data_IF_888370384414
#
_entry.id   IF_888370384414
#
_cell.length_a   1.000
_cell.length_b   1.000
_cell.length_c   1.000
_cell.angle_alpha   90.00
_cell.angle_beta   90.00
_cell.angle_gamma   90.00
#
_symmetry.space_group_name_H-M   'P 1'
#
loop_
_entity.id
_entity.type
_entity.pdbx_description
1 polymer ?
#
# COMPACT_ATOMS: atom_id res chain seq x y z
N UNK A 1 -31.31 52.74 -26.79
CA UNK A 1 -30.55 51.71 -26.33
C UNK A 1 -29.73 52.37 -25.29
N UNK A 2 -29.83 51.65 -23.83
CA UNK A 2 -28.90 52.75 -22.88
C UNK A 2 -28.26 51.38 -22.18
N UNK A 3 -26.95 50.94 -22.58
CA UNK A 3 -26.26 50.21 -21.63
C UNK A 3 -25.00 51.14 -20.59
N UNK A 4 -25.12 50.90 -19.04
CA UNK A 4 -24.57 51.36 -18.25
C UNK A 4 -23.22 50.65 -18.18
N UNK A 5 -22.19 50.63 -18.75
CA UNK A 5 -20.98 50.31 -17.58
C UNK A 5 -20.75 50.73 -16.39
N UNK A 6 -20.86 49.38 -15.58
CA UNK A 6 -20.10 49.48 -14.02
C UNK A 6 -18.76 49.14 -14.30
N UNK A 7 -18.11 50.31 -13.67
CA UNK A 7 -16.90 50.10 -13.26
C UNK A 7 -16.16 49.50 -12.09
N UNK A 8 -15.74 48.40 -11.80
CA UNK A 8 -15.55 47.94 -10.54
C UNK A 8 -14.04 47.77 -10.72
N UNK A 9 -13.42 48.70 -10.04
CA UNK A 9 -11.81 48.30 -10.17
C UNK A 9 -11.17 47.22 -9.05
N UNK A 10 -10.47 46.76 -9.67
CA UNK A 10 -9.74 45.58 -9.14
C UNK A 10 -8.21 46.09 -9.60
N UNK A 11 -7.19 46.16 -8.61
CA UNK A 11 -5.88 46.60 -8.32
C UNK A 11 -5.58 45.59 -8.78
N UNK A 12 -4.96 45.31 -10.24
CA UNK A 12 -3.40 43.97 -10.70
C UNK A 12 -2.19 44.55 -10.57
N UNK A 13 -1.10 44.60 -9.77
CA UNK A 13 -0.18 44.54 -9.44
C UNK A 13 0.46 43.84 -10.85
N UNK A 14 0.83 45.10 -11.81
CA UNK A 14 1.81 44.72 -12.97
C UNK A 14 3.29 44.04 -12.80
N UNK A 15 3.14 42.60 -12.92
CA UNK A 15 4.37 41.96 -12.71
C UNK A 15 5.44 42.31 -14.71
N UNK A 16 5.88 43.02 -14.66
CA UNK A 16 6.42 43.15 -16.17
C UNK A 16 7.29 42.08 -16.12
N UNK A 17 6.94 41.01 -16.84
CA UNK A 17 7.88 39.70 -17.22
C UNK A 17 8.56 40.41 -18.68
N UNK A 18 10.01 41.04 -18.89
CA UNK A 18 10.71 41.19 -19.54
C UNK A 18 11.01 40.19 -20.38
N UNK A 19 10.84 39.46 -21.46
CA UNK A 19 11.44 38.43 -22.04
C UNK A 19 12.74 38.95 -23.30
N UNK A 20 13.45 38.43 -22.73
CA UNK A 20 14.95 38.82 -23.50
C UNK A 20 15.24 37.31 -24.33
N UNK A 21 14.74 38.11 -25.60
CA UNK A 21 14.95 37.14 -26.78
C UNK A 21 16.27 37.35 -27.52
N UNK A 22 17.10 36.45 -26.77
CA UNK A 22 18.49 35.78 -27.52
C UNK A 22 18.39 34.72 -28.49
N UNK A 23 18.66 35.30 -29.79
CA UNK A 23 18.74 34.48 -30.81
C UNK A 23 20.23 34.19 -30.77
N UNK A 24 20.81 33.04 -30.87
CA UNK A 24 21.84 32.58 -31.05
C UNK A 24 21.94 30.88 -30.77
N UNK A 25 21.58 29.87 -31.95
CA UNK A 25 21.67 29.00 -32.28
C UNK A 25 22.84 29.29 -33.31
N UNK A 26 24.22 28.63 -32.96
CA UNK A 26 24.68 27.74 -34.12
C UNK A 26 24.46 26.65 -34.11
N UNK A 27 24.42 26.47 -35.52
CA UNK A 27 24.23 25.00 -36.46
C UNK A 27 25.91 24.16 -35.72
N UNK A 28 26.10 22.81 -35.29
CA UNK A 28 26.83 22.28 -35.19
C UNK A 28 26.24 20.90 -35.83
N UNK A 29 27.02 21.17 -37.11
CA UNK A 29 26.74 19.84 -37.85
C UNK A 29 27.64 18.79 -36.80
N UNK A 30 27.80 17.59 -36.61
CA UNK A 30 28.33 16.49 -36.36
C UNK A 30 28.60 15.73 -37.53
N UNK A 31 29.89 15.68 -37.81
CA UNK A 31 29.96 14.53 -39.39
C UNK A 31 30.41 13.25 -38.45
N UNK A 32 29.76 12.29 -38.69
CA UNK A 32 29.46 10.65 -37.93
C UNK A 32 31.24 10.05 -38.56
N UNK A 33 32.05 9.82 -37.94
CA UNK A 33 33.50 8.97 -38.42
C UNK A 33 32.87 7.59 -38.62
N UNK A 34 32.74 7.25 -40.30
CA UNK A 34 32.52 5.72 -40.58
C UNK A 34 34.31 4.89 -39.99
N UNK A 35 33.32 4.17 -39.21
CA UNK A 35 34.58 3.05 -38.58
C UNK A 35 34.07 2.07 -39.41
N UNK A 36 35.44 1.25 -40.46
CA UNK A 36 35.40 0.30 -41.17
C UNK A 36 34.83 -0.95 -40.54
N UNK A 37 33.81 -1.94 -40.86
CA UNK A 37 32.94 -2.97 -41.22
C UNK A 37 34.22 -3.96 -40.25
N UNK A 38 34.63 -4.67 -38.93
CA UNK A 38 35.39 -5.25 -38.25
C UNK A 38 34.63 -7.33 -39.29
N UNK A 39 35.93 -7.89 -39.51
CA UNK A 39 35.34 -9.12 -40.45
C UNK A 39 34.42 -10.46 -39.39
N UNK A 40 33.51 -10.67 -39.62
CA UNK A 40 32.83 -11.76 -39.00
C UNK A 40 33.77 -12.54 -38.20
N UNK A 41 34.23 -12.78 -36.99
CA UNK A 41 34.56 -13.93 -36.09
C UNK A 41 34.25 -15.06 -36.50
N UNK A 42 34.78 -16.17 -36.68
CA UNK A 42 33.75 -17.27 -36.93
C UNK A 42 33.11 -17.72 -35.97
N UNK A 43 31.73 -18.44 -35.52
CA UNK A 43 30.93 -18.66 -34.17
C UNK A 43 31.57 -19.86 -34.17
N UNK A 44 31.95 -20.15 -32.73
CA UNK A 44 32.28 -21.33 -32.00
C UNK A 44 30.60 -22.24 -32.43
N UNK A 45 31.58 -23.65 -32.47
CA UNK A 45 30.94 -24.83 -32.58
C UNK A 45 30.02 -25.08 -32.00
N UNK A 46 28.78 -25.50 -31.83
CA UNK A 46 27.87 -25.94 -30.53
C UNK A 46 28.34 -27.48 -29.83
N UNK A 47 28.69 -26.60 -28.67
CA UNK A 47 28.69 -27.70 -27.15
C UNK A 47 27.73 -28.97 -27.23
N UNK A 48 28.38 -30.31 -27.10
CA UNK A 48 27.27 -31.41 -27.11
C UNK A 48 26.29 -31.39 -25.82
N UNK A 49 25.22 -31.43 -27.02
CA UNK A 49 24.08 -31.58 -25.70
C UNK A 49 23.90 -32.68 -24.71
N UNK A 50 23.72 -31.83 -23.45
CA UNK A 50 23.78 -32.61 -22.18
C UNK A 50 22.52 -33.65 -22.21
N UNK A 51 22.94 -35.06 -21.60
CA UNK A 51 22.15 -36.36 -21.94
C UNK A 51 20.92 -35.67 -20.78
N UNK A 52 19.74 -36.01 -21.38
CA UNK A 52 18.44 -35.87 -20.89
C UNK A 52 18.13 -36.80 -19.41
N UNK A 53 17.40 -35.92 -18.35
CA UNK A 53 17.16 -36.38 -17.04
C UNK A 53 16.42 -37.71 -17.21
N UNK A 54 16.97 -38.50 -16.57
CA UNK A 54 16.09 -39.53 -16.50
C UNK A 54 14.46 -39.68 -15.77
N UNK A 55 13.50 -39.97 -16.24
CA UNK A 55 12.00 -39.73 -16.29
C UNK A 55 12.18 -40.07 -14.41
N UNK A 56 11.16 -39.12 -13.79
CA UNK A 56 11.21 -39.60 -12.68
C UNK A 56 10.19 -40.65 -12.18
N UNK A 57 10.61 -41.60 -11.12
CA UNK A 57 9.20 -42.25 -10.80
C UNK A 57 8.02 -42.31 -10.24
N UNK A 58 7.03 -42.68 -10.97
CA UNK A 58 5.20 -42.34 -10.57
C UNK A 58 5.29 -42.33 -8.93
N UNK A 59 4.49 -41.31 -8.97
CA UNK A 59 3.86 -41.45 -7.58
C UNK A 59 3.16 -42.67 -7.46
N UNK A 60 3.07 -43.02 -5.95
CA UNK A 60 2.56 -43.95 -5.57
C UNK A 60 1.10 -43.62 -5.31
N UNK A 61 0.01 -44.84 -5.60
CA UNK A 61 -1.39 -44.24 -5.66
C UNK A 61 -1.93 -43.56 -3.87
N UNK A 62 -2.67 -42.70 -4.02
CA UNK A 62 -2.76 -42.10 -2.61
C UNK A 62 -4.21 -43.22 -1.93
N UNK A 63 -3.68 -43.69 -0.63
CA UNK A 63 -4.51 -44.63 0.16
C UNK A 63 -5.95 -43.59 -0.15
N UNK A 64 -6.69 -45.17 0.11
CA UNK A 64 -8.09 -44.94 0.03
C UNK A 64 -8.93 -44.34 0.79
N UNK A 65 -9.61 -43.18 0.64
CA UNK A 65 -10.21 -42.43 2.25
C UNK A 65 -11.02 -43.34 2.78
N UNK A 66 -10.44 -43.60 4.11
CA UNK A 66 -11.52 -43.88 5.04
C UNK A 66 -12.97 -43.67 5.51
N UNK A 67 -13.88 -44.44 5.63
CA UNK A 67 -15.53 -44.50 5.72
C UNK A 67 -15.66 -43.32 6.59
N UNK A 68 -16.40 -42.18 6.65
CA UNK A 68 -16.71 -41.39 6.97
C UNK A 68 -18.05 -41.73 8.01
N UNK A 69 -17.28 -41.49 9.27
CA UNK A 69 -18.93 -42.51 10.44
C UNK A 69 -20.27 -41.43 10.14
N UNK A 70 -21.25 -41.82 10.43
CA UNK A 70 -22.67 -41.76 10.30
C UNK A 70 -23.00 -40.18 11.45
N UNK A 71 -23.37 -39.77 11.05
CA UNK A 71 -23.94 -38.13 11.61
C UNK A 71 -24.42 -38.75 13.28
N UNK A 72 -24.66 -38.28 14.11
CA UNK A 72 -25.06 -38.49 15.20
C UNK A 72 -26.33 -37.31 15.26
N UNK A 73 -27.20 -37.96 15.88
CA UNK A 73 -28.86 -37.30 15.87
C UNK A 73 -28.85 -35.82 16.75
N UNK A 74 -29.20 -34.94 15.73
CA UNK A 74 -29.51 -33.40 16.19
C UNK A 74 -30.25 -33.52 18.04
N UNK A 75 -29.98 -32.42 18.54
CA UNK A 75 -30.00 -32.47 20.11
C UNK A 75 -31.72 -31.43 19.90
N UNK A 76 -32.82 -32.38 20.38
CA UNK A 76 -34.16 -31.55 20.59
C UNK A 76 -34.37 -30.19 20.94
N UNK A 77 -34.63 -28.92 20.02
CA UNK A 77 -34.98 -27.82 20.49
C UNK A 77 -35.70 -28.11 21.36
N UNK A 78 -35.65 -27.37 22.52
CA UNK A 78 -36.52 -26.66 23.39
C UNK A 78 -37.58 -25.81 23.32
N UNK A 79 -38.77 -25.47 23.65
CA UNK A 79 -39.94 -25.21 23.30
C UNK A 79 -39.94 -23.85 23.41
N UNK A 80 -40.27 -22.86 22.73
CA UNK A 80 -40.00 -21.69 22.33
C UNK A 80 -41.56 -21.14 22.98
N UNK A 81 -41.85 -20.39 23.87
CA UNK A 81 -43.47 -19.92 24.49
C UNK A 81 -43.32 -19.16 22.98
N UNK A 82 -45.16 -19.31 22.49
CA UNK A 82 -45.54 -18.86 21.73
C UNK A 82 -46.36 -17.39 22.66
N UNK A 83 -45.65 -16.47 21.52
CA UNK A 83 -45.75 -14.74 21.62
C UNK A 83 -47.22 -15.16 21.34
N UNK A 84 -47.94 -13.93 22.32
CA UNK A 84 -49.41 -13.81 22.43
C UNK A 84 -49.57 -13.19 21.36
N UNK A 85 -51.15 -13.55 20.91
CA UNK A 85 -51.39 -12.86 19.41
C UNK A 85 -51.65 -11.67 19.24
N UNK A 86 -51.00 -10.69 18.79
CA UNK A 86 -51.11 -9.41 18.95
C UNK A 86 -52.48 -9.13 17.59
N UNK A 87 -53.64 -8.96 18.69
CA UNK A 87 -55.18 -8.66 17.61
C UNK A 87 -54.86 -7.17 16.65
N UNK A 88 -54.50 -7.89 15.50
CA UNK A 88 -54.64 -6.85 14.67
C UNK A 88 -55.78 -6.62 14.15
N UNK A 89 -56.30 -5.65 14.30
CA UNK A 89 -58.16 -4.89 13.89
C UNK A 89 -58.05 -5.41 12.33
N UNK A 90 -59.34 -6.13 11.87
CA UNK A 90 -59.39 -6.56 10.50
C UNK A 90 -59.04 -5.30 9.93
N UNK A 91 -58.66 -4.06 10.10
CA UNK A 91 -58.64 -2.72 9.29
C UNK A 91 -56.90 -2.86 9.03
N UNK A 92 -55.97 -3.70 9.65
CA UNK A 92 -54.85 -3.69 9.48
C UNK A 92 -54.14 -4.07 8.48
N UNK A 93 -53.97 -3.52 7.08
CA UNK A 93 -53.71 -4.60 5.98
C UNK A 93 -51.99 -4.62 5.78
N UNK A 94 -51.30 -6.03 5.51
CA UNK A 94 -49.94 -6.30 5.49
C UNK A 94 -49.69 -6.36 3.81
N UNK A 95 -49.20 -5.23 2.87
CA UNK A 95 -48.69 -4.97 1.99
C UNK A 95 -47.17 -4.95 2.01
N UNK A 96 -46.77 -5.83 0.76
CA UNK A 96 -45.37 -5.88 0.87
C UNK A 96 -44.73 -4.42 0.13
N UNK A 97 -43.89 -3.40 0.37
CA UNK A 97 -43.33 -2.39 -0.26
C UNK A 97 -42.39 -2.69 -1.34
N UNK A 98 -42.74 -2.17 -2.46
CA UNK A 98 -41.76 -2.79 -3.30
C UNK A 98 -40.53 -1.73 -3.76
N UNK A 99 -41.28 -0.47 -3.68
CA UNK A 99 -40.28 0.34 -3.74
C UNK A 99 -40.19 1.86 -3.11
N UNK A 100 -39.52 2.41 -2.92
CA UNK A 100 -39.62 3.78 -2.30
C UNK A 100 -38.71 5.04 -3.15
N UNK A 101 -39.31 6.02 -3.55
CA UNK A 101 -38.81 7.29 -4.20
C UNK A 101 -39.51 8.57 -3.50
N UNK A 102 -38.76 9.53 -2.42
CA UNK A 102 -39.32 10.81 -2.20
C UNK A 102 -40.34 10.29 -1.10
N UNK A 103 -41.33 11.08 -1.36
CA UNK A 103 -43.29 10.56 -0.49
C UNK A 103 -43.77 9.49 -1.35
N UNK A 104 -43.11 8.71 -2.13
CA UNK A 104 -43.77 7.80 -2.67
C UNK A 104 -43.34 6.09 -2.65
N UNK A 105 -44.40 5.75 -2.21
CA UNK A 105 -44.49 4.44 -2.01
C UNK A 105 -44.94 3.40 -3.02
N UNK A 106 -44.34 2.53 -4.05
CA UNK A 106 -45.30 1.48 -4.40
C UNK A 106 -44.97 0.49 -3.82
N UNK A 107 -46.45 -0.26 -3.99
CA UNK A 107 -46.87 -0.88 -2.95
C UNK A 107 -48.19 -2.04 -3.45
N UNK A 108 -47.41 -3.51 -3.02
CA UNK A 108 -48.19 -4.32 -3.57
C UNK A 108 -49.77 -4.62 -2.57
N UNK A 109 -50.71 -4.25 -3.18
CA UNK A 109 -51.81 -4.60 -2.25
C UNK A 109 -53.12 -5.49 -2.88
N UNK A 110 -53.71 -6.15 -2.13
CA UNK A 110 -54.86 -7.16 -2.30
C UNK A 110 -55.84 -6.38 -3.35
N UNK A 111 -56.22 -6.56 -4.32
CA UNK A 111 -56.83 -6.02 -5.42
C UNK A 111 -58.37 -5.40 -4.46
N UNK A 112 -58.41 -4.03 -4.47
CA UNK A 112 -59.57 -3.23 -4.95
C UNK A 112 -59.21 -1.75 -3.64
N UNK A 113 -58.01 -1.69 -3.54
CA UNK A 113 -57.69 0.05 -2.75
C UNK A 113 -57.81 0.96 -3.53
N UNK A 114 -58.83 1.88 -3.03
CA UNK A 114 -59.15 2.91 -3.64
C UNK A 114 -58.43 4.46 -3.76
N UNK A 115 -58.30 5.00 -4.73
CA UNK A 115 -57.88 6.23 -4.75
C UNK A 115 -58.09 7.15 -3.20
N UNK A 116 -56.78 7.44 -3.05
CA UNK A 116 -57.44 8.38 -1.34
C UNK A 116 -57.78 7.39 -0.27
N UNK A 117 -57.47 6.43 -0.82
CA UNK A 117 -57.55 5.40 1.10
C UNK A 117 -56.30 5.54 1.58
N UNK A 118 -56.50 6.02 2.59
CA UNK A 118 -55.15 5.65 4.12
C UNK A 118 -55.03 4.61 4.78
N UNK A 119 -53.66 4.42 4.34
CA UNK A 119 -52.85 3.14 4.97
C UNK A 119 -51.96 3.82 6.39
N UNK A 120 -51.89 3.01 7.28
CA UNK A 120 -50.46 3.07 7.86
C UNK A 120 -49.37 2.37 7.54
N UNK A 121 -48.74 3.03 7.53
CA UNK A 121 -47.08 2.23 7.00
C UNK A 121 -46.11 1.78 8.62
N UNK A 122 -46.33 0.46 8.89
CA UNK A 122 -45.36 -0.02 9.54
C UNK A 122 -43.69 -0.39 9.28
N UNK A 123 -42.61 -0.54 9.87
CA UNK A 123 -41.70 -0.75 9.28
C UNK A 123 -41.50 -2.62 9.98
N UNK A 124 -40.55 -3.11 9.38
CA UNK A 124 -40.37 -4.50 9.69
C UNK A 124 -40.31 -4.89 10.97
N UNK A 125 -40.29 -4.24 12.43
CA UNK A 125 -40.35 -4.03 13.68
C UNK A 125 -41.57 -3.67 14.50
N UNK A 126 -42.57 -3.58 13.13
CA UNK A 126 -44.08 -3.05 13.44
C UNK A 126 -44.38 -1.98 14.01
N UNK A 127 -42.89 -1.21 13.80
CA UNK A 127 -43.16 0.91 14.63
C UNK A 127 -44.02 1.02 13.68
N UNK A 128 -45.35 1.65 14.07
CA UNK A 128 -45.50 2.80 12.82
C UNK A 128 -45.09 3.72 12.41
N UNK A 129 -44.89 3.74 11.20
CA UNK A 129 -44.04 4.66 10.42
C UNK A 129 -44.77 6.13 10.16
N UNK A 130 -45.24 6.15 8.92
CA UNK A 130 -46.64 7.06 8.59
C UNK A 130 -47.43 6.92 7.93
N UNK A 131 -48.04 8.06 7.87
CA UNK A 131 -49.57 7.26 6.86
C UNK A 131 -49.66 7.87 5.42
N UNK A 132 -50.09 6.70 4.53
CA UNK A 132 -49.70 6.67 3.55
C UNK A 132 -51.10 6.71 2.38
N UNK A 133 -51.22 7.74 1.27
CA UNK A 133 -52.68 7.95 0.61
C UNK A 133 -52.42 6.89 -0.76
N UNK A 134 -53.09 6.47 -0.92
CA UNK A 134 -53.12 5.97 -2.45
C UNK A 134 -53.59 7.34 -3.31
N UNK A 135 -52.14 7.46 -4.21
CA UNK A 135 -52.48 8.31 -5.31
C UNK A 135 -53.14 7.94 -6.75
N UNK A 136 -52.61 6.61 -6.78
CA UNK A 136 -53.33 5.88 -8.07
C UNK A 136 -52.50 4.44 -8.04
N UNK A 137 -53.79 3.41 -9.14
CA UNK A 137 -53.00 2.31 -9.47
C UNK A 137 -52.40 2.27 -10.49
N UNK A 138 -51.03 1.81 -10.33
CA UNK A 138 -49.91 1.34 -11.36
C UNK A 138 -49.90 0.16 -12.74
N UNK A 139 -50.21 -0.53 -11.71
CA UNK A 139 -50.84 -1.88 -12.61
C UNK A 139 -51.81 -2.63 -11.35
N UNK A 140 -52.65 -3.78 -12.00
CA UNK A 140 -53.25 -4.56 -11.24
C UNK A 140 -52.65 -5.49 -10.00
N UNK A 141 -53.23 -4.65 -8.63
CA UNK A 141 -52.77 -4.71 -7.37
C UNK A 141 -51.53 -3.99 -6.84
N UNK A 142 -51.18 -3.38 -7.89
CA UNK A 142 -49.71 -2.21 -7.30
C UNK A 142 -50.25 -0.74 -7.32
N UNK A 143 -49.98 -0.15 -6.56
CA UNK A 143 -50.60 1.27 -6.12
C UNK A 143 -49.22 1.88 -5.56
N UNK A 144 -49.55 2.96 -6.32
CA UNK A 144 -48.83 4.02 -5.79
C UNK A 144 -48.95 4.91 -4.82
N UNK A 145 -48.57 4.99 -3.43
CA UNK A 145 -48.71 5.89 -2.29
C UNK A 145 -48.24 7.12 -2.17
N UNK A 146 -48.53 7.81 -1.47
CA UNK A 146 -47.71 8.99 -0.90
C UNK A 146 -48.47 9.14 0.19
N UNK A 147 -46.95 9.57 1.08
CA UNK A 147 -46.68 9.29 2.39
C UNK A 147 -47.14 11.09 2.81
N UNK A 148 -47.95 11.47 3.38
CA UNK A 148 -48.47 12.26 3.77
C UNK A 148 -47.79 13.47 4.63
N UNK A 149 -46.67 14.24 4.53
CA UNK A 149 -45.68 14.75 5.05
C UNK A 149 -45.85 16.02 6.54
N UNK A 150 -47.09 15.10 7.13
CA UNK A 150 -47.21 15.70 8.85
C UNK A 150 -45.97 15.25 9.62
N UNK A 151 -44.83 14.42 9.40
CA UNK A 151 -44.41 13.96 10.87
C UNK A 151 -42.44 14.34 9.95
N UNK A 152 -42.12 15.46 9.67
CA UNK A 152 -41.19 16.03 8.79
C UNK A 152 -39.38 15.11 9.32
N UNK A 153 -39.58 14.04 10.02
CA UNK A 153 -38.47 12.95 9.83
C UNK A 153 -39.18 11.96 9.24
N UNK A 154 -40.14 11.12 9.14
CA UNK A 154 -40.47 9.77 8.59
C UNK A 154 -40.10 9.30 7.06
N UNK A 155 -40.52 10.48 6.26
CA UNK A 155 -40.16 10.05 4.94
C UNK A 155 -38.69 9.57 4.80
N UNK A 156 -37.45 10.83 4.90
CA UNK A 156 -36.61 10.03 4.71
C UNK A 156 -36.10 9.25 5.98
N UNK A 157 -36.73 8.88 7.05
CA UNK A 157 -36.47 7.72 7.44
C UNK A 157 -36.71 6.27 6.94
N UNK A 158 -37.73 6.16 6.53
CA UNK A 158 -38.09 5.10 5.53
C UNK A 158 -37.38 4.80 4.26
N UNK A 159 -37.23 5.80 3.64
CA UNK A 159 -36.09 6.01 2.44
C UNK A 159 -34.75 5.85 3.16
N UNK A 160 -34.12 5.84 4.32
CA UNK A 160 -32.87 5.53 4.55
C UNK A 160 -33.13 4.38 5.00
N UNK A 161 -34.02 4.01 5.55
CA UNK A 161 -33.99 2.48 5.51
C UNK A 161 -34.03 1.34 4.69
N UNK A 162 -34.65 1.48 3.77
CA UNK A 162 -34.89 1.39 2.19
C UNK A 162 -33.83 1.08 1.67
N UNK A 163 -32.77 2.48 1.10
CA UNK A 163 -31.50 2.22 1.22
C UNK A 163 -30.75 1.61 1.50
N UNK A 164 -30.69 1.23 2.78
CA UNK A 164 -29.84 0.36 4.05
C UNK A 164 -30.11 -1.13 3.48
N UNK A 165 -31.45 -1.09 3.67
CA UNK A 165 -32.06 -2.75 3.36
C UNK A 165 -31.79 -3.11 2.12
N UNK A 166 -31.81 -2.16 0.96
CA UNK A 166 -31.88 -2.62 -0.44
C UNK A 166 -29.96 -2.61 -0.56
N UNK A 167 -29.31 -2.03 0.09
CA UNK A 167 -27.76 -2.14 0.31
C UNK A 167 -27.56 -3.28 0.80
N UNK A 168 -27.97 -3.85 1.87
CA UNK A 168 -27.66 -4.91 2.21
C UNK A 168 -28.12 -6.44 1.81
N UNK A 169 -29.09 -6.52 0.63
CA UNK A 169 -29.55 -7.37 -0.17
C UNK A 169 -28.43 -7.54 -0.94
N UNK A 170 -27.95 -6.27 -1.82
CA UNK A 170 -26.91 -6.63 -2.70
C UNK A 170 -25.99 -6.69 -2.66
N UNK A 171 -25.21 -6.38 -0.81
CA UNK A 171 -24.09 -7.05 -0.33
C UNK A 171 -24.26 -8.66 -0.23
N UNK A 172 -25.42 -9.07 0.25
CA UNK A 172 -25.54 -10.79 0.69
C UNK A 172 -25.52 -11.43 -0.57
N UNK A 173 -26.19 -10.86 -1.98
CA UNK A 173 -26.27 -11.45 -3.19
C UNK A 173 -25.29 -11.45 -4.18
N UNK A 174 -24.19 -10.01 -3.29
CA UNK A 174 -22.80 -9.99 -4.05
C UNK A 174 -22.87 -9.73 -5.41
N UNK A 175 -22.97 -9.87 -6.57
CA UNK A 175 -23.06 -9.78 -7.82
C UNK A 175 -23.17 -8.81 -8.72
N UNK A 176 -22.66 -8.82 -9.83
CA UNK A 176 -22.96 -7.42 -10.72
C UNK A 176 -23.88 -6.58 -10.91
N UNK A 177 -24.98 -7.60 -11.63
CA UNK A 177 -26.58 -7.22 -11.94
C UNK A 177 -27.15 -6.61 -10.32
N UNK A 178 -27.00 -6.78 -9.31
CA UNK A 178 -27.44 -6.68 -8.10
C UNK A 178 -26.78 -5.49 -7.97
N UNK A 179 -25.06 -5.03 -8.13
CA UNK A 179 -24.95 -4.39 -7.49
C UNK A 179 -25.58 -2.43 -8.87
N UNK A 180 -25.36 -3.03 -10.06
CA UNK A 180 -26.08 -2.46 -10.75
C UNK A 180 -27.42 -1.55 -10.64
N UNK A 181 -28.75 -2.38 -10.46
CA UNK A 181 -29.53 -2.47 -10.10
C UNK A 181 -30.02 -1.42 -9.17
N UNK A 182 -28.76 -1.82 -7.67
CA UNK A 182 -28.73 -0.68 -6.59
C UNK A 182 -28.31 0.67 -6.91
N UNK A 183 -27.32 0.86 -7.99
CA UNK A 183 -26.71 2.45 -8.26
C UNK A 183 -28.05 3.22 -9.26
N UNK A 184 -28.60 2.26 -9.80
CA UNK A 184 -29.29 2.59 -11.11
C UNK A 184 -31.01 3.57 -10.38
N UNK A 185 -31.27 2.28 -9.29
CA UNK A 185 -31.92 3.31 -8.60
C UNK A 185 -32.07 4.03 -7.05
N UNK A 186 -30.77 3.95 -7.21
CA UNK A 186 -29.84 5.11 -5.72
C UNK A 186 -29.01 5.49 -6.33
N UNK A 187 -29.03 6.62 -7.17
CA UNK A 187 -27.57 6.97 -7.68
C UNK A 187 -27.03 8.01 -6.71
N UNK A 188 -27.70 8.74 -5.89
CA UNK A 188 -27.15 9.48 -4.76
C UNK A 188 -27.62 8.72 -3.35
N UNK A 189 -27.45 7.65 -3.36
CA UNK A 189 -27.43 6.98 -1.76
C UNK A 189 -25.91 7.25 -1.35
N UNK A 190 -25.91 7.64 0.18
CA UNK A 190 -24.47 7.23 0.74
C UNK A 190 -23.80 6.12 0.55
N UNK A 191 -24.19 5.08 0.04
CA UNK A 191 -23.82 3.82 -0.05
C UNK A 191 -23.57 3.73 -1.45
N UNK A 192 -23.86 4.34 -2.22
CA UNK A 192 -23.34 4.51 -4.00
C UNK A 192 -21.52 4.12 -3.88
N UNK A 193 -21.04 4.80 -3.75
CA UNK A 193 -19.56 4.90 -3.57
C UNK A 193 -19.14 3.66 -2.77
N UNK A 194 -19.49 3.23 -1.98
CA UNK A 194 -19.33 1.35 -1.66
C UNK A 194 -19.58 0.50 -2.35
N UNK A 195 -20.78 0.67 -2.54
CA UNK A 195 -21.25 0.04 -4.02
C UNK A 195 -20.51 0.00 -5.60
N UNK A 196 -20.52 1.21 -5.61
CA UNK A 196 -19.42 1.37 -7.39
C UNK A 196 -18.00 0.37 -6.78
N UNK A 197 -17.27 0.90 -5.47
CA UNK A 197 -16.47 -0.17 -5.02
C UNK A 197 -16.59 -1.14 -5.34
N UNK A 198 -17.39 -1.98 -4.63
CA UNK A 198 -17.44 -3.59 -4.86
C UNK A 198 -17.80 -3.70 -5.99
N UNK A 199 -18.78 -3.68 -7.08
CA UNK A 199 -18.91 -3.69 -8.35
C UNK A 199 -17.54 -3.17 -9.25
N UNK A 200 -16.70 -3.05 -8.48
CA UNK A 200 -15.34 -2.72 -9.57
C UNK A 200 -14.62 -3.33 -9.57
N UNK A 201 -14.47 -4.11 -8.13
CA UNK A 201 -13.90 -5.29 -7.52
C UNK A 201 -14.24 -6.48 -7.80
N UNK A 202 -15.57 -6.62 -8.31
CA UNK A 202 -15.92 -8.07 -8.70
C UNK A 202 -16.06 -8.36 -10.34
N UNK A 203 -16.08 -7.31 -11.25
CA UNK A 203 -15.55 -6.90 -12.40
C UNK A 203 -14.25 -7.10 -12.70
N UNK A 204 -13.24 -6.68 -11.91
CA UNK A 204 -11.78 -6.90 -11.87
C UNK A 204 -11.67 -8.60 -12.14
N UNK A 205 -12.39 -9.24 -10.89
CA UNK A 205 -12.24 -10.60 -10.33
C UNK A 205 -12.39 -11.37 -11.97
N UNK A 206 -13.88 -10.91 -12.40
CA UNK A 206 -14.54 -11.87 -13.16
C UNK A 206 -13.67 -11.69 -14.43
N UNK A 207 -13.74 -10.40 -15.23
CA UNK A 207 -13.34 -9.97 -16.36
C UNK A 207 -11.52 -9.38 -16.78
N UNK A 208 -10.64 -9.18 -15.84
CA UNK A 208 -9.50 -9.06 -15.81
C UNK A 208 -8.25 -10.27 -16.53
N UNK A 209 -7.87 -10.49 -17.54
CA UNK A 209 -7.36 -8.99 -18.41
C UNK A 209 -8.38 -8.89 -19.45
N UNK A 210 -9.18 -9.43 -19.81
CA UNK A 210 -9.77 -9.68 -20.98
C UNK A 210 -10.54 -8.40 -21.68
N UNK A 211 -10.64 -7.27 -20.98
CA UNK A 211 -11.72 -6.41 -21.07
C UNK A 211 -11.03 -5.03 -21.72
N UNK A 212 -11.58 -4.60 -23.04
CA UNK A 212 -10.82 -3.17 -23.67
C UNK A 212 -11.24 -2.05 -23.08
N UNK A 213 -10.51 -2.10 -21.70
CA UNK A 213 -10.51 -1.34 -20.70
C UNK A 213 -10.03 0.32 -20.64
N UNK A 214 -9.82 0.45 -19.63
CA UNK A 214 -9.60 2.27 -19.05
C UNK A 214 -7.95 1.60 -18.77
N UNK A 215 -6.73 2.49 -19.69
CA UNK A 215 -4.91 2.40 -19.45
C UNK A 215 -4.47 3.24 -17.82
N UNK A 216 -4.19 2.60 -17.42
CA UNK A 216 -3.30 3.32 -15.99
C UNK A 216 -1.81 3.20 -16.38
N UNK A 217 -0.94 4.00 -16.81
CA UNK A 217 0.42 4.70 -16.64
C UNK A 217 0.50 5.16 -15.46
N UNK A 218 2.00 4.77 -14.94
CA UNK A 218 2.25 5.60 -13.79
C UNK A 218 4.03 5.45 -13.72
N UNK A 219 4.42 5.94 -12.36
CA UNK A 219 6.03 5.44 -12.23
C UNK A 219 6.17 6.21 -11.03
N UNK A 220 6.90 4.65 -10.27
CA UNK A 220 7.49 4.57 -8.91
C UNK A 220 8.54 5.62 -9.00
N UNK A 221 9.00 6.39 -7.84
CA UNK A 221 9.64 7.41 -7.61
C UNK A 221 10.14 7.35 -5.99
N UNK A 222 11.37 7.13 -6.13
CA UNK A 222 12.31 7.08 -4.55
C UNK A 222 11.46 8.78 -3.95
N UNK A 223 11.35 8.49 -2.55
CA UNK A 223 11.42 9.33 -1.83
C UNK A 223 12.53 10.46 -1.79
N UNK A 224 13.22 9.40 -1.09
CA UNK A 224 14.55 9.30 -0.67
C UNK A 224 15.98 9.91 -1.93
N UNK A 225 16.71 10.31 -1.65
CA UNK A 225 18.07 10.27 -3.02
C UNK A 225 18.92 9.34 -2.28
N UNK A 226 19.23 8.53 -2.85
CA UNK A 226 19.83 7.43 -2.55
C UNK A 226 21.41 7.64 -3.41
N UNK A 227 22.48 7.37 -2.99
CA UNK A 227 24.09 7.60 -3.73
C UNK A 227 23.73 6.28 -5.27
N UNK A 228 23.17 5.88 -4.87
CA UNK A 228 23.41 4.60 -5.69
C UNK A 228 22.16 3.76 -6.56
N UNK A 229 21.53 3.96 -8.03
CA UNK A 229 21.10 3.32 -8.30
C UNK A 229 20.14 2.17 -7.99
N UNK A 230 19.37 2.59 -7.34
CA UNK A 230 18.24 1.50 -7.02
C UNK A 230 17.37 1.04 -8.19
N UNK A 231 17.05 -0.28 -8.76
CA UNK A 231 16.88 -0.96 -9.88
C UNK A 231 15.27 -1.27 -8.97
N UNK A 232 14.15 -0.25 -9.80
CA UNK A 232 12.74 0.12 -9.18
C UNK A 232 11.77 -0.71 -9.95
N UNK A 233 12.45 -1.84 -10.55
CA UNK A 233 11.70 -2.89 -11.51
C UNK A 233 11.32 -4.17 -10.48
N UNK A 234 10.41 -4.98 -10.85
CA UNK A 234 9.55 -6.09 -10.09
C UNK A 234 8.79 -5.97 -9.22
N UNK A 235 8.47 -4.70 -8.96
CA UNK A 235 7.75 -3.80 -7.99
C UNK A 235 6.21 -4.35 -8.14
N UNK A 236 5.44 -5.26 -7.44
CA UNK A 236 3.77 -5.34 -7.60
C UNK A 236 3.12 -4.13 -7.37
N UNK A 237 2.22 -3.92 -8.75
CA UNK A 237 1.33 -2.73 -8.01
C UNK A 237 0.07 -3.65 -8.18
N UNK A 238 -0.17 -3.28 -6.42
CA UNK A 238 -1.75 -3.62 -6.42
C UNK A 238 -2.92 -2.61 -6.33
N UNK A 239 -3.79 -2.65 -6.74
CA UNK A 239 -4.95 -1.52 -6.53
C UNK A 239 -6.05 -2.49 -6.10
N UNK A 240 -6.21 -1.94 -4.88
CA UNK A 240 -7.01 -2.58 -3.70
C UNK A 240 -6.58 -3.85 -3.06
N UNK A 241 -6.88 -4.75 -3.51
CA UNK A 241 -6.86 -6.30 -2.85
C UNK A 241 -5.86 -6.86 -4.18
N UNK A 242 -6.21 -6.73 -5.43
CA UNK A 242 -5.52 -7.24 -6.66
C UNK A 242 -4.24 -6.72 -7.16
N UNK A 243 -3.48 -7.28 -7.68
CA UNK A 243 -1.92 -7.41 -7.98
C UNK A 243 -2.42 -7.22 -9.83
N UNK A 244 -2.28 -6.22 -10.20
CA UNK A 244 -2.38 -6.15 -11.51
C UNK A 244 -1.45 -5.65 -12.72
N UNK A 245 -0.24 -5.25 -11.80
CA UNK A 245 1.28 -4.25 -12.80
C UNK A 245 2.00 -5.09 -11.89
N UNK A 246 3.25 -5.33 -12.84
CA UNK A 246 4.19 -5.26 -12.24
C UNK A 246 5.83 -3.85 -12.89
N UNK A 247 6.13 -3.20 -11.82
CA UNK A 247 7.31 -2.10 -12.43
C UNK A 247 8.33 -2.34 -13.69
N UNK A 248 8.65 -1.58 -14.35
CA UNK A 248 9.86 -2.21 -15.36
C UNK A 248 11.26 -1.35 -14.60
N UNK A 249 12.53 -1.95 -14.90
CA UNK A 249 13.77 -1.64 -14.37
C UNK A 249 13.58 -0.05 -14.21
N UNK A 250 12.85 1.08 -14.66
CA UNK A 250 13.47 1.96 -14.36
C UNK A 250 12.15 2.91 -13.43
N UNK A 251 10.98 1.77 -13.15
CA UNK A 251 9.67 2.45 -12.48
C UNK A 251 8.39 2.40 -12.82
N UNK A 252 8.18 2.50 -14.24
CA UNK A 252 7.35 2.64 -14.56
C UNK A 252 5.88 1.33 -15.06
N UNK A 253 4.84 1.46 -14.87
CA UNK A 253 4.04 0.71 -15.14
C UNK A 253 2.94 1.13 -15.55
N UNK A 254 2.30 -0.04 -16.27
CA UNK A 254 1.11 -0.13 -17.15
C UNK A 254 0.09 -1.08 -16.69
N UNK A 255 -1.37 -0.56 -16.41
CA UNK A 255 -2.30 -1.50 -16.18
C UNK A 255 -3.22 -0.82 -16.83
N UNK A 256 -3.53 -2.07 -18.12
CA UNK A 256 -4.29 -2.13 -18.98
C UNK A 256 -5.65 -3.50 -18.60
N UNK A 257 -6.94 -2.75 -19.62
CA UNK A 257 -7.77 -3.88 -19.22
C UNK A 257 -8.82 -3.55 -18.08
N UNK A 258 -8.77 -2.56 -17.78
CA UNK A 258 -9.57 -1.67 -16.14
C UNK A 258 -11.16 -1.59 -17.29
N UNK A 259 -11.69 -2.67 -16.28
CA UNK A 259 -13.75 -1.97 -16.71
C UNK A 259 -14.24 -1.25 -16.38
N UNK A 260 -14.81 -0.55 -17.75
CA UNK A 260 -15.14 0.94 -17.68
C UNK A 260 -16.04 1.09 -16.65
N UNK A 261 -16.25 1.91 -15.95
CA UNK A 261 -16.94 2.50 -14.96
C UNK A 261 -18.34 3.63 -15.25
N UNK A 262 -19.24 2.83 -14.71
CA UNK A 262 -20.64 4.26 -14.35
C UNK A 262 -20.79 5.20 -13.50
N UNK A 263 -19.84 5.33 -12.91
CA UNK A 263 -19.55 6.12 -11.68
C UNK A 263 -17.82 5.73 -11.53
N UNK A 264 -17.30 7.15 -10.43
CA UNK A 264 -16.40 7.48 -10.32
C UNK A 264 -15.67 6.43 -9.06
N UNK A 265 -14.70 5.81 -9.07
CA UNK A 265 -14.18 4.75 -7.65
C UNK A 265 -13.01 5.23 -7.35
N UNK A 266 -12.84 5.63 -6.21
CA UNK A 266 -11.86 5.93 -5.46
C UNK A 266 -11.37 4.62 -4.76
N UNK A 267 -9.53 4.36 -5.57
CA UNK A 267 -9.32 3.15 -5.28
C UNK A 267 -7.44 3.32 -4.60
N UNK A 268 -7.92 2.47 -3.48
CA UNK A 268 -6.55 2.49 -2.90
C UNK A 268 -5.06 1.62 -3.49
N UNK A 269 -4.06 2.55 -3.84
CA UNK A 269 -3.03 1.76 -4.56
C UNK A 269 -2.35 1.41 -4.07
N UNK A 270 -1.10 -0.03 -4.10
CA UNK A 270 -0.26 -0.25 -3.14
C UNK A 270 1.04 -0.68 -3.90
N UNK A 271 1.99 -0.11 -3.35
CA UNK A 271 2.98 -0.94 -4.16
C UNK A 271 3.60 -2.04 -3.14
N UNK A 272 3.92 -3.10 -3.44
CA UNK A 272 4.69 -4.12 -2.93
C UNK A 272 5.80 -4.45 -3.23
N UNK A 273 6.94 -4.71 -2.26
CA UNK A 273 8.16 -5.05 -2.72
C UNK A 273 8.83 -5.55 -1.68
N UNK A 274 9.73 -6.23 -1.29
CA UNK A 274 10.50 -6.06 -0.05
C UNK A 274 11.81 -4.89 0.02
N UNK A 275 11.86 -4.45 -0.98
CA UNK A 275 12.96 -3.37 -0.78
C UNK A 275 11.97 -1.85 -0.81
N UNK A 276 10.80 -1.91 -0.79
CA UNK A 276 9.81 -0.38 -0.75
C UNK A 276 8.91 -0.27 0.42
N UNK A 277 9.17 0.92 1.40
CA UNK A 277 8.07 0.89 2.08
C UNK A 277 7.20 1.91 1.48
N UNK A 278 5.73 1.72 1.26
CA UNK A 278 4.86 2.93 0.73
C UNK A 278 5.13 4.23 1.52
N UNK A 279 5.58 5.32 1.02
CA UNK A 279 5.75 6.37 2.05
C UNK A 279 4.31 7.08 2.43
N UNK A 280 3.46 7.12 1.37
CA UNK A 280 1.81 7.12 2.44
C UNK A 280 0.87 6.43 1.56
N UNK A 281 -0.37 6.46 2.02
CA UNK A 281 -1.48 5.89 0.95
C UNK A 281 -2.16 6.49 0.27
N UNK A 282 -1.77 6.17 -1.14
CA UNK A 282 -2.00 6.87 -2.04
C UNK A 282 -3.25 5.93 -2.89
N UNK A 283 -4.24 7.52 -3.12
CA UNK A 283 -5.83 6.86 -3.66
C UNK A 283 -5.90 7.22 -5.05
N UNK A 284 -5.79 6.55 -5.91
CA UNK A 284 -6.55 6.50 -7.67
C UNK A 284 -7.98 7.06 -7.52
N UNK A 285 -8.30 7.99 -8.22
CA UNK A 285 -9.98 8.30 -8.43
C UNK A 285 -9.55 7.52 -10.23
N UNK A 286 -10.62 7.00 -9.94
CA UNK A 286 -10.64 6.34 -11.65
C UNK A 286 -12.27 6.55 -12.04
N UNK A 287 -12.36 7.81 -13.42
CA UNK A 287 -13.13 8.11 -13.49
C UNK A 287 -14.34 7.34 -14.41
N UNK A 288 -15.79 8.37 -14.53
CA UNK A 288 -16.86 7.19 -15.10
C UNK A 288 -16.97 7.25 -16.93
N UNK A 289 -16.97 6.68 -17.20
CA UNK A 289 -16.80 6.14 -18.89
C UNK A 289 -16.22 6.84 -19.74
N UNK A 290 -14.54 7.51 -19.57
CA UNK A 290 -13.70 7.70 -20.02
C UNK A 290 -12.56 6.65 -20.43
N UNK A 291 -12.18 5.93 -21.38
CA UNK A 291 -10.87 5.27 -21.77
C UNK A 291 -9.50 6.70 -21.28
N UNK A 292 -9.84 7.08 -20.07
CA UNK A 292 -8.71 8.45 -19.47
C UNK A 292 -7.45 7.42 -19.42
N UNK A 293 -6.43 7.94 -20.11
CA UNK A 293 -4.91 7.34 -20.01
C UNK A 293 -5.19 8.42 -18.87
N UNK A 294 -4.80 7.78 -17.10
CA UNK A 294 -4.43 8.50 -15.76
C UNK A 294 -2.94 8.21 -15.79
N UNK A 295 -1.88 9.31 -15.57
CA UNK A 295 -0.47 9.23 -14.85
C UNK A 295 -0.69 9.26 -13.63
N UNK A 296 -0.10 8.56 -13.22
CA UNK A 296 0.11 8.35 -11.52
C UNK A 296 1.58 8.62 -11.00
N UNK A 297 2.20 8.95 -10.13
CA UNK A 297 3.27 8.88 -9.68
C UNK A 297 3.07 8.28 -8.34
N UNK A 298 4.07 7.37 -8.20
CA UNK A 298 3.50 6.73 -6.74
C UNK A 298 5.13 7.01 -5.92
N UNK A 299 5.01 7.76 -4.91
CA UNK A 299 6.38 7.59 -3.90
C UNK A 299 6.51 6.85 -2.77
N UNK A 300 7.72 5.88 -3.20
CA UNK A 300 7.91 4.98 -1.74
C UNK A 300 9.52 5.36 -1.19
N UNK A 301 9.15 5.03 -0.04
CA UNK A 301 10.59 5.11 0.54
C UNK A 301 11.32 3.36 0.51
N UNK A 302 12.84 3.51 0.82
CA UNK A 302 13.42 2.35 1.08
C UNK A 302 13.27 1.82 1.98
N UNK A 303 12.47 0.01 2.25
CA UNK A 303 12.71 -0.41 3.16
C UNK A 303 14.68 -0.30 4.04
N UNK A 304 15.04 0.04 5.15
CA UNK A 304 16.29 0.13 5.44
C UNK A 304 17.00 -1.25 5.88
N UNK A 305 18.16 -1.72 5.24
CA UNK A 305 18.87 -2.88 5.70
C UNK A 305 19.26 -2.42 7.49
N UNK A 306 18.88 -3.66 8.05
CA UNK A 306 18.81 -3.29 9.48
C UNK A 306 20.30 -4.00 10.19
N UNK A 307 21.66 -4.03 10.37
CA UNK A 307 22.04 -4.54 11.16
C UNK A 307 21.78 -4.21 12.36
N UNK A 308 22.32 -5.94 13.41
CA UNK A 308 21.92 -5.81 15.01
C UNK A 308 23.27 -6.11 15.03
N UNK A 309 23.24 -6.50 16.85
CA UNK A 309 24.34 -7.20 16.86
C UNK A 309 24.81 -7.19 18.60
N UNK A 310 25.41 -7.93 19.36
CA UNK A 310 26.08 -8.03 20.82
C UNK A 310 26.98 -7.58 20.66
N UNK A 311 27.87 -6.89 21.84
CA UNK A 311 28.78 -6.84 22.34
C UNK A 311 28.91 -7.15 23.72
N UNK A 312 29.98 -8.03 24.11
CA UNK A 312 30.08 -8.83 24.98
C UNK A 312 31.63 -8.57 25.43
N UNK A 313 31.63 -8.79 26.64
CA UNK A 313 33.46 -9.32 27.46
C UNK A 313 33.76 -10.26 27.03
N UNK A 314 34.62 -11.03 27.59
CA UNK A 314 35.57 -12.17 27.33
C UNK A 314 34.47 -13.12 28.63
N UNK A 315 34.05 -13.08 29.24
CA UNK A 315 33.33 -13.85 29.91
C UNK A 315 31.87 -14.31 29.30
N UNK A 316 31.25 -13.04 28.43
CA UNK A 316 29.85 -13.16 28.16
C UNK A 316 29.20 -11.92 28.05
N UNK A 317 29.36 -11.47 29.35
CA UNK A 317 28.85 -10.06 29.73
C UNK A 317 28.61 -8.97 29.08
N UNK A 318 27.64 -8.42 28.40
CA UNK A 318 26.92 -7.30 27.98
C UNK A 318 28.04 -5.76 28.35
N UNK A 319 28.64 -5.81 27.06
CA UNK A 319 29.54 -4.23 27.21
C UNK A 319 28.16 -2.78 26.52
N UNK A 320 28.26 -2.21 28.08
CA UNK A 320 27.13 -1.00 27.48
C UNK A 320 28.43 0.30 26.95
N UNK A 321 28.40 1.29 26.19
CA UNK A 321 28.16 2.21 25.70
C UNK A 321 29.55 1.99 25.06
N UNK A 322 29.48 0.79 24.44
CA UNK A 322 30.37 0.79 23.61
C UNK A 322 30.16 1.18 21.95
N UNK A 323 31.15 1.69 21.66
CA UNK A 323 31.14 2.94 20.08
C UNK A 323 30.86 1.90 19.00
N UNK A 324 30.18 1.57 18.28
CA UNK A 324 30.05 0.74 17.35
C UNK A 324 30.28 1.67 15.69
N UNK A 325 31.29 0.86 14.95
CA UNK A 325 31.46 1.49 13.58
C UNK A 325 31.07 0.35 12.70
N UNK A 326 30.74 0.75 11.38
CA UNK A 326 31.24 -0.20 9.93
C UNK A 326 31.85 0.72 9.21
N UNK A 327 32.52 -0.59 8.48
CA UNK A 327 33.01 -0.18 7.03
C UNK A 327 32.29 -0.53 5.78
N UNK A 328 32.66 0.35 5.34
CA UNK A 328 33.25 1.42 4.63
C UNK A 328 32.49 2.30 5.05
N UNK A 329 31.55 2.49 6.22
CA UNK A 329 31.25 4.24 6.46
C UNK A 329 30.68 4.04 8.08
N UNK A 330 31.78 5.02 8.35
CA UNK A 330 31.64 5.70 10.07
C UNK A 330 30.24 6.32 10.00
N UNK A 331 29.32 5.06 10.58
CA UNK A 331 28.64 5.67 11.77
C UNK A 331 29.01 5.47 12.83
N UNK A 332 28.11 6.13 13.56
CA UNK A 332 29.05 5.84 15.61
C UNK A 332 27.27 5.35 16.03
N UNK A 333 27.25 4.21 16.79
CA UNK A 333 25.88 4.18 17.28
C UNK A 333 26.75 3.20 19.00
N UNK A 334 26.16 3.88 19.77
CA UNK A 334 26.53 3.20 21.21
C UNK A 334 25.56 2.43 21.67
N UNK A 335 26.40 1.46 21.87
CA UNK A 335 25.21 -0.07 22.96
C UNK A 335 24.22 0.40 23.70
N UNK A 336 23.42 -0.15 23.76
CA UNK A 336 22.28 0.34 24.72
C UNK A 336 22.90 -0.75 26.31
N UNK A 337 22.42 -0.96 27.37
CA UNK A 337 22.19 -1.32 28.84
C UNK A 337 22.70 -3.26 28.62
N UNK A 338 21.95 -3.71 27.43
CA UNK A 338 22.49 -5.06 26.91
C UNK A 338 23.68 -5.46 25.83
N UNK A 339 24.25 -4.54 25.73
CA UNK A 339 25.33 -4.62 24.69
C UNK A 339 24.96 -4.81 23.71
N UNK A 340 23.64 -4.63 23.31
CA UNK A 340 23.12 -4.53 21.97
C UNK A 340 23.10 -3.27 20.70
N UNK A 341 22.89 -3.69 20.22
CA UNK A 341 23.43 -2.17 18.62
C UNK A 341 22.43 -2.51 17.66
N UNK A 342 21.96 -1.20 17.09
CA UNK A 342 20.82 -1.33 16.04
C UNK A 342 21.77 -0.24 15.14
N UNK A 343 22.17 -0.44 13.47
CA UNK A 343 22.20 0.42 12.51
C UNK A 343 21.74 0.34 11.78
N UNK A 344 20.81 1.43 11.07
CA UNK A 344 19.78 1.27 9.95
C UNK A 344 19.86 1.82 8.49
N UNK A 345 20.55 3.26 9.04
CA UNK A 345 21.31 4.59 8.50
C UNK A 345 22.63 4.53 8.26
N UNK A 346 23.56 5.35 7.46
CA UNK A 346 24.67 5.85 7.05
C UNK A 346 24.93 7.48 6.97
N UNK A 347 25.91 8.19 7.19
CA UNK A 347 26.12 9.31 6.79
C UNK A 347 26.67 9.52 5.32
N UNK A 348 25.47 10.64 5.13
CA UNK A 348 26.15 10.88 3.48
C UNK A 348 27.53 11.70 3.40
N UNK A 349 28.43 11.13 2.65
CA UNK A 349 29.84 11.07 2.03
C UNK A 349 29.97 12.16 0.68
N UNK A 350 30.85 13.09 0.39
CA UNK A 350 30.91 13.73 -0.50
C UNK A 350 31.96 12.89 -1.32
N UNK A 351 32.19 13.15 -2.68
CA UNK A 351 33.70 12.67 -3.37
C UNK A 351 34.99 13.09 -2.48
N UNK A 352 34.52 14.20 -1.69
CA UNK A 352 36.21 14.63 -1.02
C UNK A 352 36.15 14.28 0.29
N UNK A 353 35.42 13.28 0.54
CA UNK A 353 34.87 12.19 2.47
C UNK A 353 34.46 13.50 3.54
N UNK A 354 33.63 14.70 2.55
CA UNK A 354 33.17 15.71 3.66
C UNK A 354 31.75 15.07 3.81
N UNK A 355 31.24 14.96 5.60
CA UNK A 355 29.88 14.98 5.64
C UNK A 355 28.43 15.70 4.82
N UNK A 356 27.71 15.30 4.33
CA UNK A 356 26.63 16.36 3.85
C UNK A 356 25.70 16.07 4.32
N UNK A 357 25.19 16.64 4.37
CA UNK A 357 23.62 16.41 5.41
C UNK A 357 22.22 16.19 4.61
N UNK A 358 21.95 14.90 5.66
CA UNK A 358 21.00 13.69 6.04
C UNK A 358 21.58 12.38 5.82
N UNK A 359 21.04 11.52 6.21
CA UNK A 359 21.64 10.48 6.46
C UNK A 359 20.59 9.26 5.47
N UNK A 360 21.49 8.40 4.46
CA UNK A 360 21.04 7.26 3.74
C UNK A 360 20.71 6.16 4.46
N UNK A 361 19.53 5.54 3.70
CA UNK A 361 19.09 4.03 4.88
C UNK A 361 20.66 3.16 4.12
N UNK A 362 20.82 1.98 4.90
CA UNK A 362 21.90 1.19 4.63
C UNK A 362 21.50 0.44 3.57
N UNK A 363 22.07 -0.32 2.88
CA UNK A 363 21.92 -1.13 1.31
C UNK A 363 22.87 -2.89 1.97
N UNK A 364 22.41 -4.21 1.41
CA UNK A 364 23.03 -5.10 1.68
C UNK A 364 24.02 -5.30 0.95
N UNK A 365 25.37 -5.26 1.75
CA UNK A 365 26.93 -5.83 1.16
C UNK A 365 27.16 -6.30 2.07
N UNK A 366 28.63 -6.49 2.09
CA UNK A 366 29.67 -6.93 3.36
C UNK A 366 29.84 -5.29 3.85
N UNK A 367 29.63 -5.87 5.00
CA UNK A 367 30.13 -5.15 6.03
C UNK A 367 31.29 -5.47 7.15
N UNK A 368 32.20 -4.52 7.68
CA UNK A 368 32.64 -4.70 8.76
C UNK A 368 32.18 -4.49 9.52
N UNK A 369 31.85 -4.80 10.76
CA UNK A 369 31.55 -4.01 12.51
C UNK A 369 32.92 -4.07 13.21
N UNK A 370 33.13 -3.08 13.60
CA UNK A 370 33.88 -2.80 14.68
C UNK A 370 33.67 -2.23 15.71
N UNK A 371 34.18 -2.36 17.03
CA UNK A 371 33.35 -2.11 18.49
C UNK A 371 35.08 -1.91 19.24
N UNK A 372 34.77 -0.55 19.81
CA UNK A 372 35.54 -0.23 20.95
C UNK A 372 35.06 0.14 22.28
N UNK A 373 35.16 0.30 23.01
CA UNK A 373 35.36 1.31 24.60
C UNK A 373 36.41 1.03 25.42
N UNK A 374 36.55 2.40 25.51
CA UNK A 374 37.84 2.82 26.38
C UNK A 374 37.65 1.69 27.45
N UNK A 375 39.04 1.77 27.90
CA UNK A 375 39.77 -0.05 28.96
C UNK A 375 39.10 -0.96 28.51
N UNK A 376 39.04 -1.15 27.29
CA UNK A 376 38.59 -2.43 26.30
C UNK A 376 39.67 -2.28 25.00
N UNK A 377 39.76 -3.67 24.70
CA UNK A 377 40.48 -3.66 23.22
C UNK A 377 39.54 -2.81 22.01
N UNK A 378 40.21 -3.06 20.53
CA UNK A 378 38.86 -2.51 20.07
C UNK A 378 39.36 -4.17 18.66
N UNK A 379 37.80 -4.56 18.43
CA UNK A 379 37.46 -5.78 17.58
C UNK A 379 36.39 -5.47 16.77
N UNK A 380 36.88 -6.50 15.37
CA UNK A 380 35.69 -6.49 14.20
C UNK A 380 35.19 -7.51 14.13
N UNK A 381 33.51 -7.37 13.71
CA UNK A 381 33.06 -8.94 13.31
C UNK A 381 32.63 -8.45 11.49
N UNK A 382 33.01 -9.81 10.48
CA UNK A 382 32.51 -9.29 9.03
C UNK A 382 31.16 -9.80 9.45
N UNK A 383 30.43 -9.05 8.65
CA UNK A 383 28.49 -9.26 8.50
C UNK A 383 28.02 -9.40 6.54
N UNK A 384 27.69 -10.24 6.22
CA UNK A 384 27.24 -9.96 4.94
C UNK A 384 25.74 -10.21 4.75
N UNK A 385 25.55 -8.12 4.63
CA UNK A 385 24.05 -8.12 5.14
C UNK A 385 23.28 -8.07 3.73
N UNK A 386 22.46 -8.89 3.94
CA UNK A 386 21.32 -9.24 2.87
C UNK A 386 20.44 -7.67 2.88
N UNK A 387 19.88 -6.97 2.00
CA UNK A 387 19.43 -6.14 1.48
C UNK A 387 17.98 -6.32 2.25
N UNK A 388 17.33 -4.99 2.80
CA UNK A 388 16.00 -5.16 3.01
C UNK A 388 15.60 -5.98 4.32
N UNK A 389 16.92 -6.80 4.86
CA UNK A 389 16.47 -7.60 5.89
C UNK A 389 17.25 -6.80 7.23
N UNK A 390 16.92 -7.73 8.39
CA UNK A 390 17.69 -7.32 9.83
C UNK A 390 18.96 -8.42 9.61
N UNK A 391 19.83 -8.56 9.85
CA UNK A 391 21.22 -8.63 9.51
C UNK A 391 22.18 -9.01 10.99
N UNK A 392 21.84 -9.55 11.51
CA UNK A 392 22.70 -10.38 12.80
C UNK A 392 24.11 -10.54 12.92
N UNK A 393 24.78 -9.38 13.24
CA UNK A 393 26.29 -9.87 13.05
C UNK A 393 26.47 -10.79 14.74
N UNK A 394 27.78 -11.50 14.27
CA UNK A 394 28.33 -12.42 15.28
C UNK A 394 28.11 -11.08 15.94
N UNK A 395 28.43 -11.67 17.80
CA UNK A 395 29.04 -11.23 19.04
C UNK A 395 30.12 -10.76 18.67
N UNK A 396 30.49 -9.79 18.89
CA UNK A 396 31.86 -8.84 19.29
C UNK A 396 32.70 -9.24 20.84
N UNK A 397 33.31 -10.00 21.05
CA UNK A 397 34.13 -10.07 22.23
C UNK A 397 35.34 -8.94 22.05
N UNK A 398 34.87 -8.01 23.51
CA UNK A 398 35.80 -7.39 23.97
C UNK A 398 36.85 -7.94 25.05
N UNK A 399 37.78 -7.95 24.74
CA UNK A 399 39.08 -7.85 26.07
C UNK A 399 39.03 -6.58 26.86
N UNK A 400 39.01 -6.95 28.01
CA UNK A 400 39.25 -5.94 29.15
C UNK A 400 40.68 -5.69 28.84
N UNK A 401 41.44 -3.76 28.66
CA UNK A 401 42.83 -3.80 28.93
C UNK A 401 43.22 -2.77 29.85
N UNK A 402 43.14 -3.84 31.31
CA UNK A 402 42.86 -3.82 32.41
C UNK A 402 45.09 -2.89 32.55
N UNK A 403 45.24 -1.29 32.48
CA UNK A 403 46.78 -1.27 32.35
C UNK A 403 47.59 -1.26 33.90
N UNK A 404 46.75 -1.82 34.82
CA UNK A 404 47.37 -2.75 35.90
C UNK A 404 47.79 -4.22 36.19
N UNK A 405 46.89 -4.95 35.61
CA UNK A 405 46.94 -6.35 35.77
C UNK A 405 48.07 -6.99 34.67
N UNK A 406 48.39 -6.20 33.40
CA UNK A 406 49.42 -6.83 32.70
C UNK A 406 50.83 -5.61 33.67
N UNK A 407 51.15 -6.32 34.64
CA UNK A 407 52.24 -5.60 35.46
C UNK A 407 52.82 -4.81 34.36
N UNK A 408 53.24 -3.17 35.17
CA UNK A 408 53.89 -2.51 34.68
C UNK A 408 55.19 -2.89 33.13
N UNK A 409 55.28 -2.79 32.29
CA UNK A 409 56.51 -3.47 31.41
C UNK A 409 57.33 -2.63 32.35
N UNK A 410 58.76 -3.72 32.47
CA UNK A 410 60.01 -3.73 32.91
C UNK A 410 60.24 -2.43 32.55
N UNK A 411 60.67 -1.38 33.11
CA UNK A 411 61.12 -0.11 32.60
C UNK A 411 62.83 -0.17 31.52
N UNK A 412 63.02 -1.32 31.67
CA UNK A 412 63.90 -1.49 30.66
C UNK A 412 63.88 -1.94 29.30
N UNK A 413 62.49 -1.28 28.74
CA UNK A 413 62.30 -1.71 27.31
C UNK A 413 62.09 0.19 26.56
N UNK A 414 63.53 -0.38 26.22
CA UNK A 414 63.57 1.01 25.46
C UNK A 414 62.77 1.49 24.17
N UNK A 415 61.96 2.49 25.12
CA UNK A 415 60.36 3.25 24.33
C UNK A 415 60.78 3.78 22.83
N UNK A 416 62.53 3.58 22.50
CA UNK A 416 62.29 4.28 21.06
C UNK A 416 62.13 2.83 20.20
N UNK A 417 62.31 1.71 20.35
CA UNK A 417 62.09 0.88 19.98
C UNK A 417 60.30 0.31 19.65
N UNK A 418 59.49 1.27 20.00
CA UNK A 418 57.95 0.83 19.80
C UNK A 418 57.08 2.31 19.54
N UNK A 419 57.98 3.30 19.37
CA UNK A 419 57.41 4.54 18.69
C UNK A 419 56.93 4.09 16.79
N UNK A 420 57.39 2.99 16.10
CA UNK A 420 57.39 2.85 14.92
C UNK A 420 56.11 2.19 14.55
N UNK A 421 55.40 1.36 15.84
CA UNK A 421 54.54 0.95 15.75
C UNK A 421 52.72 1.83 15.73
N UNK A 422 53.00 3.55 15.95
CA UNK A 422 51.85 3.59 16.38
C UNK A 422 51.49 4.83 14.74
N UNK A 423 52.68 4.61 13.51
CA UNK A 423 52.57 5.02 12.35
C UNK A 423 51.52 4.76 11.51
N UNK A 424 50.92 3.33 11.79
CA UNK A 424 49.98 2.74 10.92
C UNK A 424 48.41 3.41 10.94
N UNK A 425 47.65 3.81 11.93
CA UNK A 425 47.03 3.55 12.13
C UNK A 425 45.97 5.23 12.00
N UNK A 426 46.36 6.15 11.39
CA UNK A 426 46.05 7.35 10.62
C UNK A 426 45.52 7.55 9.49
N UNK A 427 44.82 7.14 8.65
CA UNK A 427 44.53 7.70 7.21
C UNK A 427 44.17 9.34 7.41
N UNK A 428 45.68 9.84 6.65
CA UNK A 428 45.29 11.22 6.93
C UNK A 428 43.33 11.76 6.65
N UNK A 429 43.16 11.98 7.67
CA UNK A 429 41.79 12.94 7.28
C UNK A 429 40.94 11.79 8.21
N UNK A 430 40.70 10.54 9.02
CA UNK A 430 39.73 10.12 10.02
C UNK A 430 40.34 9.97 10.86
N UNK A 431 41.05 10.64 12.19
CA UNK A 431 41.81 10.27 13.58
C UNK A 431 39.79 10.69 14.52
N UNK A 432 40.00 10.32 15.17
CA UNK A 432 38.85 10.65 16.36
C UNK A 432 38.90 12.09 16.62
N UNK A 433 37.91 13.36 16.64
CA UNK A 433 38.34 14.67 16.92
C UNK A 433 38.14 14.43 18.65
N UNK A 434 39.24 14.32 19.05
CA UNK A 434 39.78 14.55 20.61
C UNK A 434 39.32 16.18 20.67
N UNK A 435 37.67 15.99 21.27
CA UNK A 435 36.88 16.83 21.56
C UNK A 435 37.88 18.00 23.25
N UNK A 436 38.00 18.82 23.03
CA UNK A 436 39.14 19.42 23.85
C UNK A 436 38.43 19.59 24.86
#
# INVERSE_FOLDING_TARGET
>A
MRTRSLVVAFAIGVLTLTVCTDSGFAAMQIRKKSTKPAAPQAAPAPAPAAPAPAAAPAPAPAPAPAPVAKPAAAPTKAATQKPKPVVISEDSFVGTVMYVRGNQLLVELQAGAVKGARYVVYNKRLKRVGRAVVLREVSEGMYMLSVTAGSGATGDRLAKETEREAYSRVRRMNSLAAYRDFLQSFPNSKYAASAAKRMFRLNIRENYPASPGTTITGRLTLNEKVSQDIPLGRALIKLDRFVIAMTDDVGNFTIEGLPALELPVKVKMQVRDEKFQMAEDTYLEIPANESSKLEQALKVNLTPTVLTGEIVDKNGDPVREAEVWTSPYTMEVLTDENGKYQISRRKRIDASGGILEGDEPLLGRDYTVYAYRKGFGAERAALEAKNFQVNEAKAIKLERQDPFEEGVPDLTVDLSANLDLMQFVVPAGSGPKFNR
#
